data_IF_373554427687
#
_entry.id   IF_373554427687
#
_cell.length_a   1.000
_cell.length_b   1.000
_cell.length_c   1.000
_cell.angle_alpha   90.00
_cell.angle_beta   90.00
_cell.angle_gamma   90.00
#
_symmetry.space_group_name_H-M   'P 1'
#
loop_
_entity.id
_entity.type
_entity.pdbx_description
1 polymer ?
#
# COMPACT_ATOMS: atom_id res chain seq x y z
N UNK A 1 -13.79 4.62 1.19
CA UNK A 1 -12.81 5.26 1.22
C UNK A 1 -11.32 4.82 0.73
N UNK A 2 -10.60 3.33 0.48
CA UNK A 2 -9.68 3.23 -0.26
C UNK A 2 -9.21 4.18 -1.77
N UNK A 3 -10.43 4.31 -2.48
CA UNK A 3 -10.29 4.96 -3.46
C UNK A 3 -10.44 6.52 -3.34
N UNK A 4 -10.57 7.02 -2.40
CA UNK A 4 -10.45 8.99 -1.94
C UNK A 4 -8.98 8.84 -1.37
N UNK A 5 -8.90 7.64 -0.91
CA UNK A 5 -7.37 8.06 0.22
C UNK A 5 -6.09 8.11 -1.37
N UNK A 6 -6.36 6.83 -1.85
CA UNK A 6 -5.52 6.79 -3.20
C UNK A 6 -6.02 7.81 -4.27
N UNK A 7 -6.95 8.43 -4.27
CA UNK A 7 -7.18 9.86 -4.97
C UNK A 7 -6.78 10.82 -4.62
N UNK A 8 -6.43 10.92 -3.49
CA UNK A 8 -6.05 12.19 -2.70
C UNK A 8 -4.57 12.07 -2.49
N UNK A 9 -4.02 11.02 -2.18
CA UNK A 9 -2.26 10.70 -2.00
C UNK A 9 -2.03 11.17 -3.98
N UNK A 10 -2.65 10.40 -4.61
CA UNK A 10 -2.15 10.47 -6.14
C UNK A 10 -2.46 12.07 -7.19
N UNK A 11 -3.63 12.72 -6.32
CA UNK A 11 -3.40 14.25 -6.65
C UNK A 11 -2.61 15.04 -6.00
N UNK A 12 -3.02 14.71 -4.74
CA UNK A 12 -1.53 15.77 -4.01
C UNK A 12 -0.27 15.30 -4.34
N UNK A 13 -0.16 14.56 -5.06
CA UNK A 13 1.22 13.56 -4.86
C UNK A 13 1.98 13.07 -3.51
N UNK A 14 1.79 14.11 -2.13
CA UNK A 14 2.32 13.59 -1.32
C UNK A 14 1.25 14.34 -0.01
N UNK A 15 1.28 13.91 0.88
CA UNK A 15 0.50 13.90 2.16
C UNK A 15 2.12 13.95 3.28
N UNK A 16 1.36 14.58 4.42
CA UNK A 16 2.38 14.87 5.51
C UNK A 16 2.08 14.43 6.66
N UNK A 17 2.79 13.64 7.63
CA UNK A 17 2.32 13.11 8.57
C UNK A 17 3.96 13.69 9.84
N UNK A 18 3.74 13.61 11.25
CA UNK A 18 4.35 14.03 12.05
C UNK A 18 5.73 13.44 12.12
N UNK A 19 5.82 11.82 11.17
CA UNK A 19 7.03 10.96 11.23
C UNK A 19 7.80 11.51 10.37
N UNK A 20 7.13 12.24 8.81
CA UNK A 20 7.64 11.93 7.72
C UNK A 20 6.70 12.57 6.41
N UNK A 21 6.94 12.07 5.17
CA UNK A 21 6.01 12.56 4.15
C UNK A 21 6.07 10.82 3.52
N UNK A 22 4.67 11.14 3.09
CA UNK A 22 4.05 9.94 2.27
C UNK A 22 4.35 10.55 0.46
N UNK A 23 4.60 9.78 -0.01
CA UNK A 23 4.90 10.47 -1.45
C UNK A 23 4.69 9.37 -2.63
N UNK A 24 3.46 9.54 -3.90
CA UNK A 24 3.25 9.04 -4.85
C UNK A 24 4.35 8.59 -6.08
N UNK A 25 5.31 9.35 -5.69
CA UNK A 25 6.31 9.21 -6.59
C UNK A 25 6.84 8.08 -6.38
N UNK A 26 7.46 7.18 -4.87
CA UNK A 26 7.31 6.25 -4.98
C UNK A 26 6.75 4.67 -5.78
N UNK A 27 5.46 4.91 -5.72
CA UNK A 27 5.35 3.66 -6.58
C UNK A 27 5.07 4.65 -8.14
N UNK A 28 4.99 5.30 -8.77
CA UNK A 28 5.46 5.62 -9.61
C UNK A 28 7.01 4.72 -10.61
N UNK A 29 8.09 5.35 -9.21
CA UNK A 29 9.18 4.73 -9.53
C UNK A 29 9.15 3.56 -9.46
N UNK A 30 8.79 2.27 -8.39
CA UNK A 30 8.31 1.04 -8.46
C UNK A 30 8.14 0.81 -9.85
N UNK A 31 6.71 1.34 -10.28
CA UNK A 31 6.55 0.79 -11.69
C UNK A 31 7.56 0.75 -12.62
N UNK A 32 8.17 2.30 -13.05
CA UNK A 32 8.89 2.41 -13.72
C UNK A 32 10.08 1.25 -13.70
N UNK A 33 10.56 0.94 -12.56
CA UNK A 33 11.81 -0.25 -12.35
C UNK A 33 10.98 -1.43 -12.94
N UNK A 34 9.93 -1.51 -12.30
CA UNK A 34 9.64 -2.88 -13.08
C UNK A 34 9.43 -3.39 -14.44
N UNK A 35 8.44 -1.55 -15.08
CA UNK A 35 8.86 -2.06 -16.21
C UNK A 35 9.70 -1.90 -17.37
N UNK A 36 11.10 -1.81 -16.66
CA UNK A 36 12.16 -1.06 -17.49
C UNK A 36 12.65 -2.91 -17.17
N UNK A 37 12.82 -3.10 -16.32
CA UNK A 37 13.33 -4.44 -15.69
C UNK A 37 12.62 -5.89 -16.30
N UNK A 38 11.30 -5.04 -16.63
CA UNK A 38 10.35 -6.73 -17.50
C UNK A 38 9.76 -7.74 -15.83
N UNK A 39 10.18 -7.43 -15.27
CA UNK A 39 10.04 -8.31 -14.09
C UNK A 39 9.15 -7.58 -12.62
N UNK A 40 8.41 -8.00 -12.21
CA UNK A 40 7.86 -8.16 -10.84
C UNK A 40 8.43 -8.44 -9.39
N UNK A 41 8.21 -7.29 -8.56
CA UNK A 41 8.60 -7.75 -7.27
C UNK A 41 7.95 -8.25 -6.51
N UNK A 42 7.41 -9.13 -7.16
CA UNK A 42 5.97 -9.72 -5.96
C UNK A 42 4.57 -9.01 -5.87
N UNK A 43 4.40 -8.24 -6.47
CA UNK A 43 2.98 -7.51 -6.58
C UNK A 43 2.54 -6.85 -7.85
N UNK A 44 1.29 -6.73 -7.63
CA UNK A 44 0.36 -6.65 -8.89
C UNK A 44 0.07 -4.90 -9.28
N UNK A 45 1.17 -3.74 -9.12
CA UNK A 45 1.28 -2.57 -9.29
C UNK A 45 2.19 -2.69 -10.67
N UNK A 46 1.01 -2.23 -11.86
CA UNK A 46 0.82 -1.49 -12.94
C UNK A 46 0.64 -0.28 -13.79
N UNK A 47 0.82 0.10 -14.67
CA UNK A 47 0.80 1.40 -15.04
C UNK A 47 -0.74 2.27 -15.03
N UNK A 48 -1.76 0.66 -15.18
CA UNK A 48 -3.40 1.34 -14.82
C UNK A 48 -3.21 1.46 -13.61
N UNK A 49 -2.52 1.19 -12.27
CA UNK A 49 -2.89 1.86 -11.04
C UNK A 49 -2.06 3.49 -10.73
N UNK A 50 -1.00 3.43 -11.55
CA UNK A 50 -0.53 4.99 -11.92
C UNK A 50 -1.32 5.78 -12.64
N UNK A 51 -1.82 5.52 -13.30
CA UNK A 51 -2.73 5.89 -14.64
C UNK A 51 -4.35 5.79 -14.06
N UNK A 52 -4.17 6.87 -12.69
CA UNK A 52 -5.79 6.10 -12.21
C UNK A 52 -6.77 7.07 -12.45
N UNK A 53 -6.78 7.79 -13.03
CA UNK A 53 -7.86 8.76 -13.13
C UNK A 53 -9.12 8.47 -14.33
N UNK A 54 -8.89 7.76 -15.40
CA UNK A 54 -9.59 6.92 -15.89
C UNK A 54 -10.39 5.71 -15.27
N UNK A 55 -10.09 5.30 -14.37
CA UNK A 55 -9.87 4.01 -13.52
C UNK A 55 -9.86 4.95 -12.16
N UNK A 56 -10.54 5.86 -11.91
CA UNK A 56 -10.58 6.28 -10.31
C UNK A 56 -11.67 5.60 -9.38
N UNK A 57 -12.92 5.29 -10.16
CA UNK A 57 -13.91 4.22 -9.47
C UNK A 57 -13.43 2.63 -9.06
N UNK A 58 -12.33 2.39 -9.77
CA UNK A 58 -12.19 1.05 -9.70
C UNK A 58 -12.08 0.59 -8.19
N UNK A 59 -11.69 0.02 -6.99
CA UNK A 59 -11.63 -0.31 -5.68
C UNK A 59 -10.08 -0.96 -6.10
N UNK A 60 -10.85 -2.07 -6.95
CA UNK A 60 -9.72 -3.09 -7.09
C UNK A 60 -8.14 -3.06 -7.43
N UNK A 61 -7.81 -1.60 -7.73
CA UNK A 61 -6.86 -0.97 -8.54
C UNK A 61 -6.62 -0.24 -7.04
N UNK A 62 -7.52 0.57 -6.33
CA UNK A 62 -6.80 0.97 -5.03
C UNK A 62 -6.42 0.10 -4.12
N UNK A 63 -7.04 -0.80 -4.28
CA UNK A 63 -6.72 -2.11 -2.87
C UNK A 63 -5.22 -2.58 -3.30
N UNK A 64 -5.08 -2.52 -4.64
CA UNK A 64 -3.53 -3.42 -5.06
C UNK A 64 -2.53 -2.39 -4.43
N UNK A 65 -2.91 -1.00 -4.80
CA UNK A 65 -1.50 0.37 -5.10
C UNK A 65 -1.19 0.19 -3.32
N UNK A 66 -2.29 -0.35 -2.35
CA UNK A 66 -1.81 -0.18 -0.76
C UNK A 66 -1.52 -1.46 -0.24
N UNK A 67 -1.35 -2.36 -1.34
CA UNK A 67 -1.40 -3.57 -0.37
C UNK A 67 0.43 -3.87 -0.10
N UNK A 68 0.25 -4.47 0.96
CA UNK A 68 1.99 -5.31 1.93
C UNK A 68 2.72 -5.25 0.90
N UNK A 69 2.84 -6.05 -0.14
CA UNK A 69 3.53 -6.35 -1.11
C UNK A 69 3.88 -5.38 -2.20
N UNK A 70 3.73 -4.74 -1.92
CA UNK A 70 4.04 -3.21 -2.48
C UNK A 70 4.92 -2.38 -1.46
N UNK A 71 4.67 -2.37 -0.86
CA UNK A 71 5.49 -1.60 0.52
C UNK A 71 6.90 -2.57 0.48
N UNK A 72 6.45 -4.09 0.95
CA UNK A 72 7.63 -5.10 0.67
C UNK A 72 8.57 -4.46 -0.25
N UNK A 73 8.15 -4.45 -1.56
CA UNK A 73 8.74 -3.54 -2.86
C UNK A 73 9.63 -2.53 -2.60
N UNK A 74 8.74 -1.30 -1.95
CA UNK A 74 9.77 -0.29 -1.79
C UNK A 74 10.62 -0.48 -0.75
N UNK A 75 10.95 -1.00 0.36
CA UNK A 75 11.41 -1.30 1.70
C UNK A 75 13.02 -1.99 0.63
N UNK A 76 12.56 -3.27 0.11
CA UNK A 76 13.32 -4.02 -0.47
C UNK A 76 14.47 -3.31 -1.38
N UNK A 77 13.55 -2.44 -2.27
CA UNK A 77 14.71 -1.55 -2.72
C UNK A 77 15.26 -0.28 -2.45
N UNK A 78 15.07 -0.12 -1.45
CA UNK A 78 15.60 1.31 -0.19
C UNK A 78 16.59 0.36 0.09
N UNK A 79 16.16 -0.31 1.06
CA UNK A 79 17.28 -1.19 1.93
C UNK A 79 18.02 -2.58 1.46
N UNK A 80 18.06 -3.32 0.58
CA UNK A 80 18.22 -4.36 -0.36
C UNK A 80 19.01 -3.82 -1.38
N UNK A 81 18.67 -3.00 -1.90
CA UNK A 81 19.12 -2.80 -3.74
C UNK A 81 19.65 -1.43 -3.07
N UNK A 82 19.19 -0.29 -2.08
CA UNK A 82 20.23 0.88 -2.01
C UNK A 82 19.65 1.72 -3.81
N UNK A 83 18.83 1.74 -3.85
CA UNK A 83 18.51 2.37 -4.83
C UNK A 83 18.24 3.87 -4.62
N UNK A 84 18.88 4.86 -4.92
CA UNK A 84 18.67 6.32 -4.69
C UNK A 84 17.47 7.03 -5.07
N UNK A 85 16.69 6.91 -5.62
CA UNK A 85 15.47 6.96 -6.10
C UNK A 85 14.09 6.55 -5.18
N UNK A 86 14.51 5.55 -3.88
CA UNK A 86 13.56 4.68 -2.82
C UNK A 86 14.22 5.47 -1.45
N UNK A 87 15.21 6.23 -1.74
CA UNK A 87 15.59 7.10 -0.31
C UNK A 87 14.32 7.13 0.56
N UNK A 88 14.69 7.45 1.62
CA UNK A 88 13.25 8.21 2.57
C UNK A 88 11.74 7.33 1.73
N UNK A 89 11.94 6.30 1.74
CA UNK A 89 10.23 5.84 1.55
C UNK A 89 9.62 4.82 2.59
N UNK A 90 10.30 5.02 4.09
CA UNK A 90 10.22 4.42 4.97
C UNK A 90 8.39 4.76 5.67
N UNK A 91 8.55 6.14 5.56
CA UNK A 91 6.77 6.39 5.91
C UNK A 91 5.73 5.98 4.59
N UNK A 92 6.78 5.77 3.51
CA UNK A 92 5.19 5.89 2.71
C UNK A 92 4.93 4.10 2.95
N UNK A 93 6.11 3.42 2.86
CA UNK A 93 5.69 1.52 3.19
C UNK A 93 5.13 1.42 4.85
N UNK A 94 5.54 2.61 5.87
CA UNK A 94 4.56 2.21 7.00
C UNK A 94 3.15 1.99 6.81
N UNK A 95 2.52 3.45 5.74
CA UNK A 95 1.37 3.92 5.86
C UNK A 95 0.79 2.83 4.69
N UNK A 96 1.31 2.27 3.71
CA UNK A 96 0.90 1.41 2.58
C UNK A 96 0.24 -0.05 3.56
N UNK A 97 1.19 -0.64 4.42
CA UNK A 97 0.92 -1.58 5.27
C UNK A 97 -0.15 -1.11 6.33
N UNK A 98 -0.08 0.15 7.25
CA UNK A 98 -1.63 0.41 8.07
C UNK A 98 -2.45 0.57 6.95
N UNK A 99 -3.11 0.78 5.87
CA UNK A 99 -4.12 0.93 4.91
C UNK A 99 -4.31 -0.41 4.75
N UNK A 100 -3.33 -1.61 4.13
CA UNK A 100 -3.91 -2.75 3.78
C UNK A 100 -3.87 -3.58 5.16
N UNK A 101 -3.58 -3.43 6.48
CA UNK A 101 -3.92 -4.04 7.70
C UNK A 101 -5.28 -3.35 7.63
N UNK A 102 -5.79 -2.18 8.13
CA UNK A 102 -6.99 -1.41 8.16
C UNK A 102 -7.91 -2.25 7.04
N UNK A 103 -7.62 -2.24 6.22
CA UNK A 103 -8.90 -2.98 4.96
C UNK A 103 -8.96 -4.46 5.45
N UNK A 104 -7.94 -5.22 5.84
CA UNK A 104 -8.09 -6.64 5.89
C UNK A 104 -9.22 -6.74 7.11
N UNK A 105 -9.01 -6.08 8.27
CA UNK A 105 -9.85 -5.96 9.19
C UNK A 105 -11.09 -5.70 9.18
N UNK A 106 -11.38 -4.74 8.46
CA UNK A 106 -12.26 -3.97 8.23
C UNK A 106 -13.25 -5.19 7.31
N UNK A 107 -12.72 -5.47 6.31
CA UNK A 107 -13.82 -6.51 5.06
C UNK A 107 -12.98 -8.03 5.41
N UNK A 108 -12.92 -8.62 6.83
CA UNK A 108 -13.03 -9.75 6.59
C UNK A 108 -14.17 -10.55 7.10
N UNK A 109 -14.45 -11.38 5.89
CA UNK A 109 -15.31 -12.41 6.02
C UNK A 109 -15.12 -13.87 5.36
N UNK A 110 -13.83 -14.23 5.69
CA UNK A 110 -13.76 -15.89 5.43
C UNK A 110 -13.44 -16.26 6.97
N UNK A 111 -14.32 -17.09 7.39
CA UNK A 111 -14.39 -17.81 8.41
C UNK A 111 -13.25 -18.28 8.50
N UNK A 112 -11.99 -18.79 7.93
CA UNK A 112 -11.10 -19.39 8.20
C UNK A 112 -9.87 -18.49 7.50
N UNK A 113 -10.35 -17.33 7.92
CA UNK A 113 -9.42 -16.37 7.37
C UNK A 113 -8.35 -16.53 8.21
N UNK A 114 -7.34 -16.26 8.39
CA UNK A 114 -5.86 -15.99 9.30
C UNK A 114 -5.29 -14.48 9.06
N UNK A 115 -4.85 -13.94 10.03
CA UNK A 115 -3.85 -12.74 10.45
C UNK A 115 -4.89 -11.52 10.69
N UNK A 116 -5.35 -10.68 9.59
CA UNK A 116 -5.91 -9.50 9.71
C UNK A 116 -7.02 -9.91 8.78
N UNK A 117 -6.99 -10.63 7.76
CA UNK A 117 -8.09 -11.28 7.42
C UNK A 117 -9.34 -12.11 8.16
N UNK A 118 -8.52 -13.03 9.29
CA UNK A 118 -9.54 -13.43 10.55
C UNK A 118 -11.23 -13.20 10.85
N UNK A 119 -11.79 -13.61 11.32
CA UNK A 119 -13.15 -12.87 11.72
C UNK A 119 -12.72 -12.04 12.91
N UNK A 120 -13.38 -11.48 13.67
CA UNK A 120 -12.97 -10.53 14.91
C UNK A 120 -14.05 -11.35 15.84
N UNK A 121 -13.35 -11.58 16.60
CA UNK A 121 -13.25 -12.47 17.83
C UNK A 121 -13.33 -12.16 19.51
N UNK A 122 -13.40 -12.30 20.89
CA UNK A 122 -13.14 -11.94 21.11
C UNK A 122 -11.47 -12.07 22.01
N UNK A 123 -11.00 -13.36 21.19
CA UNK A 123 -9.39 -14.11 21.03
C UNK A 123 -8.71 -13.35 20.21
N UNK A 124 -8.64 -12.11 19.37
CA UNK A 124 -8.20 -11.91 18.68
C UNK A 124 -8.34 -10.45 18.30
N UNK A 125 -9.56 -9.85 19.18
CA UNK A 125 -9.39 -8.01 19.74
C UNK A 125 -8.58 -7.35 19.42
N UNK A 126 -7.48 -7.45 20.47
CA UNK A 126 -6.58 -6.83 20.19
C UNK A 126 -5.98 -6.30 19.17
N UNK A 127 -5.78 -7.40 18.23
CA UNK A 127 -4.82 -7.17 16.87
C UNK A 127 -5.69 -6.20 16.13
N UNK A 128 -6.69 -6.30 16.06
CA UNK A 128 -8.20 -5.28 15.47
C UNK A 128 -7.94 -4.15 16.00
N UNK A 129 -7.87 -3.72 17.17
CA UNK A 129 -7.59 -2.90 17.90
C UNK A 129 -6.22 -1.91 17.36
N UNK A 130 -5.31 -2.63 17.34
CA UNK A 130 -3.99 -1.89 17.58
C UNK A 130 -4.04 -1.24 16.21
N UNK A 131 -4.63 -1.61 15.00
CA UNK A 131 -4.98 -0.97 13.54
C UNK A 131 -5.76 0.10 13.87
N UNK A 132 -6.61 -0.16 14.61
CA UNK A 132 -8.48 1.11 14.24
C UNK A 132 -8.29 1.50 14.97
N UNK A 133 -7.50 1.80 15.99
CA UNK A 133 -7.16 2.73 17.70
C UNK A 133 -6.28 3.17 17.70
#
# INVERSE_FOLDING_TARGET
MLKLIRNTLADRSTLQTPTGKISWKFLQELNKLQDAQGLRLGNKLKMAHIRWEKQKMKVKLATQVFSSSVADALEFCNTQLHLPQFRGCEETVEFLRTIDAAFDVLNSRNPLGKGYKAPMRTSNKERAEKVLL
#
